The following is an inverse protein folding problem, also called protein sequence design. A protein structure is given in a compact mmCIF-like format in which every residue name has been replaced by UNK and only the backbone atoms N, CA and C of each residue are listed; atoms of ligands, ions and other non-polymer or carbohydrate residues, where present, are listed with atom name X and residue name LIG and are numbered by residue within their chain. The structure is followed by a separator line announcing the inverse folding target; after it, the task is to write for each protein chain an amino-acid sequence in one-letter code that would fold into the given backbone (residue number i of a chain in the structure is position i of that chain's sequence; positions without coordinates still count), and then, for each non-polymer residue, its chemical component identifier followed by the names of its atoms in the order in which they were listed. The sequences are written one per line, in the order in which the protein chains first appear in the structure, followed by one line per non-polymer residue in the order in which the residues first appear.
data_IF_468779250459
#
_entry.id   IF_468779250459
#
_cell.length_a   1.000
_cell.length_b   1.000
_cell.length_c   1.000
_cell.angle_alpha   90.00
_cell.angle_beta   90.00
_cell.angle_gamma   90.00
#
_symmetry.space_group_name_H-M   'P 1'
#
loop_
_entity.id
_entity.type
_entity.pdbx_description
1 polymer ?
#
# COMPACT_ATOMS: atom_id res chain seq x y z
N UNK A 1 -28.83 -29.58 -7.17
CA UNK A 1 -26.93 -28.93 -7.58
C UNK A 1 -26.95 -28.51 -6.58
N UNK A 2 -26.09 -29.50 -5.91
CA UNK A 2 -25.25 -29.07 -4.49
C UNK A 2 -24.29 -27.85 -4.61
N UNK A 3 -24.60 -27.02 -3.31
CA UNK A 3 -23.84 -25.54 -3.49
C UNK A 3 -22.77 -25.66 -1.83
N UNK A 4 -21.33 -25.59 -2.91
CA UNK A 4 -20.20 -25.52 -1.47
C UNK A 4 -20.84 -24.13 -1.08
N UNK A 5 -20.52 -24.29 0.31
CA UNK A 5 -20.39 -23.44 1.32
C UNK A 5 -18.95 -23.59 1.30
N UNK A 6 -17.75 -22.45 1.21
CA UNK A 6 -17.00 -22.17 1.39
C UNK A 6 -16.30 -21.31 2.50
N UNK A 7 -16.19 -21.46 3.78
CA UNK A 7 -15.67 -20.46 4.69
C UNK A 7 -14.31 -19.58 4.31
N UNK A 8 -14.35 -18.47 3.83
CA UNK A 8 -12.60 -18.02 3.52
C UNK A 8 -12.97 -17.05 4.91
N UNK A 9 -11.70 -16.93 5.68
CA UNK A 9 -11.22 -16.00 6.64
C UNK A 9 -10.32 -14.57 5.55
N UNK A 10 -10.85 -13.42 5.70
CA UNK A 10 -9.85 -12.32 5.34
C UNK A 10 -9.81 -11.59 5.99
N UNK A 11 -8.55 -11.03 5.54
CA UNK A 11 -7.98 -10.17 6.62
C UNK A 11 -8.53 -9.07 6.35
N UNK A 12 -9.36 -8.33 7.01
CA UNK A 12 -10.14 -7.11 6.96
C UNK A 12 -9.35 -6.03 6.66
N UNK A 13 -8.04 -6.07 7.76
CA UNK A 13 -6.98 -5.14 7.94
C UNK A 13 -5.95 -5.38 6.83
N UNK A 14 -6.16 -5.61 5.19
CA UNK A 14 -5.19 -5.92 4.27
C UNK A 14 -4.13 -3.85 3.98
N UNK A 15 -5.45 -3.07 3.93
CA UNK A 15 -5.16 -1.86 3.89
C UNK A 15 -4.48 -1.17 4.71
N UNK A 16 -4.72 -1.63 6.02
CA UNK A 16 -3.97 -1.16 7.07
C UNK A 16 -2.36 -2.00 7.04
N UNK A 17 -2.52 -2.77 6.94
CA UNK A 17 -1.21 -3.61 6.80
C UNK A 17 -0.40 -3.20 5.56
N UNK A 18 -0.79 -3.17 4.45
CA UNK A 18 -0.23 -2.12 2.81
C UNK A 18 0.33 -0.71 3.47
N UNK A 19 -0.83 0.22 4.17
CA UNK A 19 -0.15 1.28 4.01
C UNK A 19 1.07 1.29 5.42
N UNK A 20 0.94 0.46 6.47
CA UNK A 20 2.19 0.41 7.00
C UNK A 20 3.59 0.24 6.61
N UNK A 21 3.25 -0.65 5.81
CA UNK A 21 4.41 -1.14 4.77
C UNK A 21 4.89 -0.24 3.99
N UNK A 22 3.85 0.06 3.14
CA UNK A 22 4.32 1.25 2.53
C UNK A 22 5.19 2.36 3.52
N UNK A 23 4.79 2.88 4.45
CA UNK A 23 5.53 3.57 5.03
C UNK A 23 6.89 3.06 5.55
N UNK A 24 6.91 2.22 6.33
CA UNK A 24 8.26 1.15 6.40
C UNK A 24 9.62 1.54 5.43
N UNK A 25 9.06 0.88 4.40
CA UNK A 25 9.88 0.73 3.05
C UNK A 25 10.31 2.05 2.46
N UNK A 26 9.30 3.00 2.88
CA UNK A 26 9.71 4.42 2.58
C UNK A 26 10.65 5.19 3.39
N UNK A 27 10.73 5.20 4.55
CA UNK A 27 11.87 5.63 5.43
C UNK A 27 12.91 4.62 5.50
N UNK A 28 12.89 3.53 4.81
CA UNK A 28 13.89 2.89 4.98
C UNK A 28 14.87 3.14 3.78
N UNK A 29 14.09 3.53 2.40
CA UNK A 29 14.45 4.17 1.23
C UNK A 29 15.04 5.89 1.53
N UNK A 30 14.76 6.08 2.67
CA UNK A 30 15.07 7.68 3.12
C UNK A 30 14.57 8.69 2.45
N UNK A 31 12.88 8.53 1.44
CA UNK A 31 12.91 9.30 1.22
C UNK A 31 11.36 10.35 1.93
N UNK A 32 11.10 10.81 1.71
CA UNK A 32 9.58 12.20 2.60
C UNK A 32 8.69 11.18 1.74
N UNK A 33 7.39 11.43 2.53
CA UNK A 33 6.27 11.43 1.07
C UNK A 33 6.23 12.36 0.06
N UNK A 34 6.58 13.59 0.37
CA UNK A 34 6.20 14.87 -0.56
C UNK A 34 7.37 14.24 -1.81
N UNK A 35 8.78 13.61 -1.51
CA UNK A 35 9.00 12.58 -2.94
C UNK A 35 8.79 11.38 -3.24
N UNK A 36 8.08 11.06 -2.89
CA UNK A 36 7.11 9.94 -2.89
C UNK A 36 6.36 10.34 -3.56
N UNK A 37 5.15 11.27 -3.61
CA UNK A 37 4.35 11.66 -3.98
C UNK A 37 4.83 12.25 -5.45
N UNK A 38 5.88 12.76 -5.73
CA UNK A 38 6.29 13.30 -6.90
C UNK A 38 6.54 12.16 -8.09
N UNK A 39 7.26 11.32 -7.24
CA UNK A 39 7.94 10.12 -8.04
C UNK A 39 6.61 9.02 -8.65
N UNK A 40 5.74 8.95 -7.76
CA UNK A 40 4.93 8.33 -8.48
C UNK A 40 3.70 9.31 -9.16
N UNK A 41 3.89 10.69 -9.10
CA UNK A 41 2.65 11.57 -9.70
C UNK A 41 1.85 11.53 -8.92
N UNK A 42 1.43 11.58 -8.02
CA UNK A 42 0.45 11.63 -6.91
C UNK A 42 0.63 12.94 -6.08
N UNK A 43 -0.43 13.24 -5.70
CA UNK A 43 -0.33 14.30 -4.49
C UNK A 43 0.13 14.09 -3.10
N UNK A 44 0.83 15.00 -2.36
CA UNK A 44 1.54 14.56 -1.48
C UNK A 44 0.54 14.20 -0.08
N UNK A 45 -1.04 14.62 -0.69
CA UNK A 45 -2.02 14.42 0.41
C UNK A 45 -2.51 13.16 0.24
N UNK A 46 -2.56 12.94 -0.74
CA UNK A 46 -2.82 10.85 -1.68
C UNK A 46 -1.76 10.26 -0.23
N UNK A 47 -0.46 10.34 -0.60
CA UNK A 47 0.57 9.84 -0.09
C UNK A 47 0.58 9.92 1.31
N UNK A 48 0.13 10.78 2.15
CA UNK A 48 -0.17 11.31 3.46
C UNK A 48 -1.24 10.23 4.41
N UNK A 49 -2.23 10.12 3.06
CA UNK A 49 -3.70 9.57 3.41
C UNK A 49 -3.32 7.99 3.35
N UNK A 50 -2.58 7.63 1.95
CA UNK A 50 -2.24 6.41 1.67
C UNK A 50 -1.60 5.49 2.94
N UNK A 51 -0.70 6.49 3.91
CA UNK A 51 0.17 6.04 5.03
C UNK A 51 -0.51 6.23 6.29
N UNK A 52 -2.05 6.69 6.52
CA UNK A 52 -2.28 6.86 7.51
C UNK A 52 -2.98 5.09 8.38
N UNK A 53 -2.36 5.32 9.26
CA UNK A 53 -2.44 3.91 10.29
C UNK A 53 -4.03 3.44 10.20
N UNK A 54 -4.58 4.08 10.51
CA UNK A 54 -6.49 3.60 10.10
C UNK A 54 -6.76 3.94 8.39
N UNK A 55 -5.76 3.88 7.41
CA UNK A 55 -6.16 4.36 6.11
C UNK A 55 -7.29 3.57 5.55
N UNK A 56 -8.45 4.14 5.39
CA UNK A 56 -9.12 3.46 4.23
C UNK A 56 -9.27 4.07 2.83
N UNK A 57 -8.06 4.52 2.74
CA UNK A 57 -7.53 4.87 1.07
C UNK A 57 -7.28 3.93 0.84
N UNK A 58 -7.69 3.58 -0.69
CA UNK A 58 -7.10 2.26 -1.09
C UNK A 58 -6.56 3.16 -2.51
N UNK A 59 -5.40 2.41 -3.09
CA UNK A 59 -4.94 2.97 -4.07
C UNK A 59 -5.18 1.49 -5.46
N UNK A 60 -4.95 1.66 -6.39
CA UNK A 60 -4.92 0.52 -7.55
C UNK A 60 -3.52 0.30 -7.78
N UNK A 61 -3.76 -0.86 -8.25
CA UNK A 61 -2.64 -1.85 -8.29
C UNK A 61 -1.45 -1.23 -9.23
N UNK A 62 -1.91 -0.19 -10.14
CA UNK A 62 -1.20 0.36 -11.03
C UNK A 62 -0.17 1.49 -10.41
N UNK A 63 -0.64 1.91 -8.80
CA UNK A 63 0.07 2.92 -8.12
C UNK A 63 0.61 1.95 -7.18
N UNK A 64 0.33 0.90 -6.59
CA UNK A 64 1.07 0.46 -5.67
C UNK A 64 2.25 -0.35 -6.79
N UNK A 65 1.75 -0.85 -7.77
CA UNK A 65 3.38 -1.28 -8.59
C UNK A 65 4.16 0.14 -8.50
N UNK A 66 4.01 1.23 -8.96
CA UNK A 66 4.96 2.24 -9.49
C UNK A 66 5.43 3.04 -7.82
N UNK A 67 4.96 2.77 -7.07
CA UNK A 67 5.41 2.37 -5.16
C UNK A 67 6.61 1.74 -5.00
N UNK A 68 6.31 0.38 -5.16
CA UNK A 68 7.42 -0.67 -5.57
C UNK A 68 9.00 -0.06 -6.42
N UNK A 69 8.62 0.15 -7.33
CA UNK A 69 9.27 0.51 -8.56
C UNK A 69 10.55 1.68 -7.67
N UNK A 70 9.75 2.71 -7.30
CA UNK A 70 10.10 4.03 -6.49
C UNK A 70 11.09 3.37 -5.27
N UNK A 71 10.55 2.76 -4.49
CA UNK A 71 10.88 1.90 -3.14
C UNK A 71 12.15 1.03 -3.38
N UNK A 72 11.75 0.55 -5.21
CA UNK A 72 13.01 -0.74 -5.45
C UNK A 72 12.77 -2.35 -4.65
N UNK A 73 11.39 -2.12 -4.23
CA UNK A 73 10.89 -3.54 -3.37
C UNK A 73 9.72 -4.28 -4.41
N UNK A 74 10.04 -5.50 -4.48
CA UNK A 74 8.83 -6.24 -4.95
C UNK A 74 7.38 -6.13 -4.15
N UNK A 75 6.26 -6.34 -5.34
CA UNK A 75 5.04 -5.92 -4.51
C UNK A 75 4.65 -6.94 -3.16
N UNK A 76 5.14 -8.41 -2.78
CA UNK A 76 4.62 -8.78 -2.24
C UNK A 76 5.67 -7.92 -0.60
N UNK A 77 6.31 -7.28 -0.34
CA UNK A 77 6.74 -6.73 0.60
C UNK A 77 5.94 -6.11 1.47
N UNK A 78 4.51 -5.41 0.68
CA UNK A 78 3.72 -4.37 0.90
C UNK A 78 2.63 -5.44 1.72
N UNK A 79 2.27 -6.73 1.40
CA UNK A 79 1.70 -7.88 2.03
C UNK A 79 2.26 -8.26 3.45
N UNK A 80 3.02 -7.77 3.60
CA UNK A 80 4.21 -8.41 4.93
C UNK A 80 3.35 -8.74 6.50
#
# INVERSE_FOLDING_TARGET
MTTFKREFNFDDNIMERISKNIKKYRKIAGITQEQLAVDVGRSYDFIRRLEYKKGKVGCSIDTLYKISVVLNITMDKFFE
#
